data_IF_981259449223
#
_entry.id   IF_981259449223
#
_cell.length_a   1.000
_cell.length_b   1.000
_cell.length_c   1.000
_cell.angle_alpha   90.00
_cell.angle_beta   90.00
_cell.angle_gamma   90.00
#
_symmetry.space_group_name_H-M   'P 1'
#
loop_
_entity.id
_entity.type
_entity.pdbx_description
1 polymer ?
#
# COMPACT_ATOMS: atom_id res chain seq x y z
N UNK A 1 0.11 8.44 2.74
CA UNK A 1 -0.74 8.30 2.45
C UNK A 1 -2.14 9.46 2.21
N UNK A 2 -2.54 10.54 2.85
CA UNK A 2 -3.23 11.38 2.69
C UNK A 2 -2.74 12.48 1.40
N UNK A 3 -1.04 12.63 1.51
CA UNK A 3 -0.82 13.80 0.88
C UNK A 3 0.35 13.15 -0.36
N UNK A 4 0.52 11.82 -0.45
CA UNK A 4 1.49 11.38 -1.50
C UNK A 4 2.68 11.47 -1.40
N UNK A 5 3.25 12.09 -0.13
CA UNK A 5 5.04 11.98 0.70
C UNK A 5 4.86 10.71 0.60
N UNK A 6 6.55 10.58 0.23
CA UNK A 6 7.35 9.13 0.77
C UNK A 6 8.47 9.50 1.91
N UNK A 7 7.98 8.76 2.92
CA UNK A 7 8.87 9.40 4.19
C UNK A 7 10.86 8.75 3.88
N UNK A 8 11.41 9.39 4.65
CA UNK A 8 12.90 8.70 4.09
C UNK A 8 13.10 7.76 4.93
N UNK A 9 12.69 6.72 4.61
CA UNK A 9 12.63 5.53 5.39
C UNK A 9 14.42 5.14 5.81
N UNK A 10 15.32 5.49 4.51
CA UNK A 10 17.03 4.86 5.22
C UNK A 10 17.25 5.71 6.27
N UNK A 11 16.90 6.87 7.02
CA UNK A 11 16.85 8.19 7.21
C UNK A 11 16.62 7.85 9.22
N UNK A 12 14.84 7.46 8.80
CA UNK A 12 13.99 6.93 9.96
C UNK A 12 14.98 5.97 10.22
N UNK A 13 15.30 4.56 9.61
CA UNK A 13 15.87 3.64 9.74
C UNK A 13 17.28 3.83 10.99
N UNK A 14 18.16 5.22 10.10
CA UNK A 14 19.06 5.30 10.79
C UNK A 14 19.25 5.91 12.46
N UNK A 15 18.03 7.05 12.34
CA UNK A 15 17.66 7.39 14.09
C UNK A 15 17.07 6.11 14.78
N UNK A 16 16.33 5.38 14.35
CA UNK A 16 15.88 4.58 14.90
C UNK A 16 16.83 3.45 16.16
N UNK A 17 17.96 3.02 15.37
CA UNK A 17 19.04 2.17 15.09
C UNK A 17 19.61 3.11 16.38
N UNK A 18 20.39 4.87 16.27
CA UNK A 18 21.08 5.12 16.81
C UNK A 18 20.09 5.62 18.28
N UNK A 19 19.11 5.28 18.97
CA UNK A 19 18.34 5.03 19.64
C UNK A 19 17.98 3.84 20.36
N UNK A 20 18.12 2.49 20.03
CA UNK A 20 17.75 1.38 19.95
C UNK A 20 16.60 1.42 20.24
N UNK A 21 15.46 2.34 18.68
CA UNK A 21 14.44 1.57 18.83
C UNK A 21 13.84 0.99 17.74
N UNK A 22 12.94 0.32 17.48
CA UNK A 22 12.24 -0.79 16.74
C UNK A 22 11.77 0.00 15.43
N UNK A 23 12.01 -0.16 14.28
CA UNK A 23 10.91 -0.05 13.04
C UNK A 23 10.32 -0.49 12.69
N UNK A 24 9.03 0.32 12.31
CA UNK A 24 7.43 -0.27 11.84
C UNK A 24 7.19 -0.02 10.59
N UNK A 25 6.72 -0.39 9.27
CA UNK A 25 6.64 0.65 8.23
C UNK A 25 5.09 -0.25 7.75
N UNK A 26 4.46 0.40 7.69
CA UNK A 26 3.29 0.11 6.68
C UNK A 26 3.02 0.27 5.40
N UNK A 27 3.74 -0.28 4.68
CA UNK A 27 3.34 -0.17 3.04
C UNK A 27 2.84 -0.29 2.56
N UNK A 28 1.41 -0.27 2.77
CA UNK A 28 -0.05 -0.74 2.59
C UNK A 28 -0.05 0.54 0.91
N UNK A 29 0.58 1.71 0.88
CA UNK A 29 0.51 2.51 -0.38
C UNK A 29 2.17 2.20 -1.23
N UNK A 30 2.92 1.35 -1.10
CA UNK A 30 4.14 1.13 -1.58
C UNK A 30 4.02 0.03 -2.13
N UNK A 31 3.89 -0.97 -1.62
CA UNK A 31 3.94 -2.46 -2.14
C UNK A 31 3.18 -2.65 -3.39
N UNK A 32 4.19 -2.90 -4.21
CA UNK A 32 3.49 -3.45 -5.56
C UNK A 32 3.57 -2.21 -6.87
N UNK A 33 4.27 -1.15 -6.60
CA UNK A 33 4.96 -0.51 -7.33
C UNK A 33 6.00 0.23 -6.46
N UNK A 34 6.38 0.82 -5.14
CA UNK A 34 7.56 1.23 -5.09
C UNK A 34 8.71 0.36 -4.32
N UNK A 35 9.48 0.03 -5.24
CA UNK A 35 10.93 -0.15 -4.36
C UNK A 35 10.75 -0.24 -2.87
N UNK A 36 11.08 -1.45 -2.30
CA UNK A 36 10.93 -1.32 -0.61
C UNK A 36 11.65 -2.77 -0.30
N UNK A 37 12.91 -3.02 -0.28
CA UNK A 37 13.34 -4.06 0.59
C UNK A 37 12.40 -4.06 2.33
N UNK A 38 12.42 -4.87 2.40
CA UNK A 38 11.63 -5.24 3.88
C UNK A 38 12.52 -5.51 4.18
N UNK A 39 13.42 -6.53 4.40
CA UNK A 39 14.56 -6.95 5.28
C UNK A 39 15.70 -5.94 6.12
N UNK A 40 15.58 -4.47 5.45
CA UNK A 40 16.22 -3.04 5.52
C UNK A 40 15.08 -2.81 6.82
N UNK A 41 13.71 -3.09 7.86
CA UNK A 41 12.82 -2.99 8.64
C UNK A 41 13.07 -4.12 9.59
N UNK A 42 12.71 -3.90 10.90
CA UNK A 42 12.40 -4.58 12.23
C UNK A 42 10.61 -5.02 11.94
N UNK A 43 9.65 -5.09 10.76
CA UNK A 43 8.61 -4.91 11.19
C UNK A 43 8.35 -3.85 9.79
N UNK A 44 7.18 -4.92 9.17
CA UNK A 44 6.49 -4.45 7.72
C UNK A 44 5.46 -5.27 7.55
N UNK A 45 4.16 -4.49 7.58
CA UNK A 45 2.95 -4.68 7.16
C UNK A 45 2.41 -3.79 5.92
N UNK A 46 1.49 -4.93 5.39
CA UNK A 46 0.86 -4.42 3.80
C UNK A 46 -0.44 -4.86 3.88
N UNK A 47 -1.55 -4.19 3.75
CA UNK A 47 -2.89 -4.81 2.99
C UNK A 47 -2.43 -4.69 1.67
N UNK A 48 -3.33 -5.76 1.41
CA UNK A 48 -3.08 -6.41 -0.29
C UNK A 48 -4.03 -5.94 -1.08
N UNK A 49 -4.69 -5.55 -0.72
CA UNK A 49 -6.45 -5.01 -1.13
C UNK A 49 -6.10 -3.45 -2.57
N UNK A 50 -5.27 -2.93 -1.55
CA UNK A 50 -4.44 -1.71 -2.78
C UNK A 50 -3.48 -1.92 -3.73
N UNK A 51 -2.40 -1.75 -3.99
CA UNK A 51 -1.51 -1.48 -4.94
C UNK A 51 -0.77 -3.06 -5.22
N UNK A 52 -1.32 -4.02 -4.52
CA UNK A 52 -1.38 -5.60 -5.14
C UNK A 52 -2.09 -5.94 -5.30
N UNK A 53 -3.29 -4.97 -5.83
CA UNK A 53 -4.79 -5.76 -6.23
C UNK A 53 -5.19 -7.11 -6.20
N UNK A 54 -4.90 -7.47 -4.80
CA UNK A 54 -5.79 -8.63 -3.79
C UNK A 54 -7.09 -8.32 -3.87
N UNK A 55 -7.92 -9.44 -3.47
CA UNK A 55 -9.30 -9.20 -3.09
C UNK A 55 -9.01 -8.71 -1.25
N UNK A 56 -9.59 -8.22 -0.48
CA UNK A 56 -9.87 -8.22 1.17
C UNK A 56 -10.13 -9.48 1.24
N UNK A 57 -9.25 -8.88 2.77
CA UNK A 57 -9.15 -10.53 3.35
C UNK A 57 -7.82 -10.84 3.61
N UNK A 58 -6.85 -9.96 2.95
CA UNK A 58 -5.58 -10.31 2.81
C UNK A 58 -4.38 -9.86 3.02
N UNK A 59 -3.29 -9.40 3.65
CA UNK A 59 -2.32 -8.74 4.45
C UNK A 59 -0.89 -9.34 4.95
N UNK A 60 0.54 -9.33 4.00
CA UNK A 60 1.71 -9.23 4.41
C UNK A 60 2.40 -8.84 5.60
N UNK A 61 3.04 -9.72 6.55
CA UNK A 61 3.49 -9.36 7.91
C UNK A 61 4.59 -9.75 7.81
N UNK A 62 6.07 -8.94 7.32
CA UNK A 62 7.17 -9.35 7.65
C UNK A 62 8.07 -9.36 9.31
N UNK A 63 8.52 -9.96 9.55
CA UNK A 63 9.33 -9.85 11.35
C UNK A 63 10.97 -10.37 10.59
N UNK A 64 11.38 -10.17 11.67
CA UNK A 64 12.75 -10.47 11.89
C UNK A 64 12.59 -12.34 12.15
N UNK A 65 14.10 -13.16 12.02
CA UNK A 65 14.20 -14.42 12.15
C UNK A 65 13.60 -14.75 13.44
N UNK A 66 13.81 -14.40 14.22
CA UNK A 66 13.66 -14.32 15.96
C UNK A 66 12.32 -14.26 16.38
N UNK A 67 11.80 -13.81 15.26
CA UNK A 67 10.14 -13.32 15.68
C UNK A 67 9.90 -11.91 16.41
N UNK A 68 11.03 -10.58 16.52
CA UNK A 68 10.97 -9.76 17.12
C UNK A 68 10.58 -9.60 18.93
N UNK A 69 10.54 -10.71 19.10
CA UNK A 69 9.97 -10.81 20.20
C UNK A 69 7.95 -9.96 20.29
N UNK A 70 7.41 -10.42 19.42
CA UNK A 70 5.97 -10.72 19.03
C UNK A 70 5.15 -11.29 19.68
N UNK A 71 4.72 -10.99 20.27
CA UNK A 71 3.36 -11.93 21.32
C UNK A 71 2.28 -12.21 20.26
N UNK A 72 1.63 -13.68 19.80
CA UNK A 72 0.39 -13.08 19.31
C UNK A 72 -0.45 -13.43 19.88
N UNK A 73 -1.25 -11.97 19.41
CA UNK A 73 -2.63 -11.75 20.25
C UNK A 73 -3.83 -12.49 20.12
N UNK A 74 -3.76 -12.92 18.67
CA UNK A 74 -5.11 -13.13 18.06
C UNK A 74 -4.94 -15.08 17.52
N UNK A 75 -3.87 -15.61 17.92
CA UNK A 75 -3.63 -17.03 18.06
C UNK A 75 -4.37 -18.01 17.97
N UNK A 76 -5.00 -18.09 16.46
CA UNK A 76 -6.46 -19.41 16.32
C UNK A 76 -5.12 -21.23 16.04
N UNK A 77 -6.03 -21.74 15.62
CA UNK A 77 -5.25 -22.90 15.42
C UNK A 77 -4.50 -23.27 14.58
N UNK A 78 -4.28 -22.49 13.38
CA UNK A 78 -3.26 -21.78 12.60
C UNK A 78 -1.89 -21.55 12.63
N UNK A 79 -1.99 -20.96 14.22
CA UNK A 79 -0.62 -20.53 14.45
C UNK A 79 -0.52 -21.37 15.36
N UNK A 80 -0.52 -22.83 15.38
CA UNK A 80 0.29 -24.00 15.65
C UNK A 80 1.31 -24.31 15.21
N UNK A 81 2.36 -25.18 15.68
CA UNK A 81 3.24 -25.77 14.38
C UNK A 81 3.04 -26.80 13.63
N UNK A 82 1.92 -27.32 14.40
CA UNK A 82 0.71 -28.49 13.57
C UNK A 82 -0.26 -28.06 13.90
N UNK A 83 -1.04 -27.08 12.79
CA UNK A 83 -2.03 -26.48 13.29
C UNK A 83 -3.48 -27.33 13.38
N UNK A 84 -3.40 -28.46 12.64
CA UNK A 84 -4.30 -29.29 12.84
C UNK A 84 -4.39 -30.25 14.46
N UNK A 85 -3.80 -30.30 15.00
CA UNK A 85 -3.96 -30.54 16.23
C UNK A 85 -4.12 -29.58 17.34
N UNK A 86 -4.06 -28.49 16.57
CA UNK A 86 -4.27 -27.13 17.54
C UNK A 86 -5.72 -26.64 17.34
N UNK A 87 -6.87 -27.45 16.51
CA UNK A 87 -8.22 -26.61 16.70
C UNK A 87 -8.65 -26.74 17.49
N UNK A 88 -8.38 -27.70 19.12
CA UNK A 88 -9.38 -27.77 20.21
C UNK A 88 -8.62 -27.14 21.21
N UNK A 89 -7.27 -26.68 20.97
CA UNK A 89 -6.63 -26.10 22.53
C UNK A 89 -5.92 -27.42 23.40
N UNK A 90 -5.11 -26.64 24.60
CA UNK A 90 -4.28 -25.61 24.33
C UNK A 90 -3.19 -25.85 23.21
N UNK A 91 -2.93 -24.80 22.32
CA UNK A 91 -1.71 -24.98 21.28
C UNK A 91 -0.53 -25.27 22.24
N UNK A 92 -0.31 -26.08 21.95
CA UNK A 92 1.07 -27.32 22.79
C UNK A 92 2.56 -26.45 21.87
N UNK A 93 2.86 -26.09 21.06
CA UNK A 93 3.63 -25.22 20.21
C UNK A 93 3.51 -24.21 19.30
N UNK A 94 3.65 -23.28 18.80
CA UNK A 94 3.41 -22.11 17.95
C UNK A 94 4.36 -22.38 17.30
N UNK A 95 4.32 -21.85 15.94
CA UNK A 95 4.57 -22.23 14.27
C UNK A 95 5.93 -21.49 15.07
N UNK A 96 6.97 -22.13 14.15
CA UNK A 96 8.74 -21.22 14.27
C UNK A 96 8.81 -20.38 13.81
N UNK A 97 7.88 -20.52 12.68
CA UNK A 97 7.82 -19.04 11.49
C UNK A 97 6.33 -18.22 11.96
N UNK A 98 6.84 -16.66 11.20
CA UNK A 98 5.93 -15.89 11.21
C UNK A 98 4.31 -16.03 10.84
N UNK A 99 4.22 -17.54 10.35
CA UNK A 99 2.37 -18.14 10.72
C UNK A 99 2.12 -17.93 11.98
N UNK A 100 2.87 -17.71 13.18
CA UNK A 100 2.32 -18.10 14.55
C UNK A 100 1.43 -16.93 14.32
N UNK A 101 1.72 -15.39 13.44
CA UNK A 101 0.82 -14.09 13.14
C UNK A 101 -0.63 -14.37 12.51
N UNK A 102 -0.94 -15.64 12.22
CA UNK A 102 -1.64 -15.64 11.09
C UNK A 102 -2.78 -15.89 11.67
N UNK A 103 -4.12 -15.13 11.25
CA UNK A 103 -5.30 -16.04 11.34
C UNK A 103 -6.02 -16.93 10.25
N UNK A 104 -7.50 -17.57 10.77
CA UNK A 104 -7.82 -18.61 9.82
C UNK A 104 -7.88 -17.74 8.30
N UNK A 105 -7.14 -18.27 7.64
CA UNK A 105 -6.65 -17.89 6.10
C UNK A 105 -8.49 -17.68 5.25
N UNK A 106 -8.30 -16.47 4.68
CA UNK A 106 -9.61 -16.06 3.78
C UNK A 106 -9.16 -16.95 2.62
N UNK A 107 -9.56 -18.39 2.31
CA UNK A 107 -9.46 -18.95 1.10
C UNK A 107 -10.06 -18.48 -0.09
N UNK A 108 -11.26 -17.54 -0.25
CA UNK A 108 -11.39 -17.45 -1.54
C UNK A 108 -10.24 -16.18 -1.77
N UNK A 109 -10.19 -14.97 -0.83
CA UNK A 109 -9.30 -14.07 -1.61
C UNK A 109 -7.84 -14.61 -1.82
N UNK A 110 -7.65 -15.61 -1.18
CA UNK A 110 -6.12 -15.87 -1.40
C UNK A 110 -6.03 -16.41 -3.01
N UNK A 111 -7.25 -17.15 -3.33
CA UNK A 111 -7.44 -17.91 -4.62
C UNK A 111 -7.03 -16.19 -5.78
N UNK A 112 -7.91 -15.73 -5.40
CA UNK A 112 -7.87 -14.59 -6.37
C UNK A 112 -6.22 -13.32 -6.34
N UNK A 113 -6.48 -13.62 -4.94
CA UNK A 113 -4.45 -13.05 -4.61
C UNK A 113 -3.67 -13.59 -5.27
N UNK A 114 -3.44 -14.94 -5.43
CA UNK A 114 -2.23 -15.27 -5.83
C UNK A 114 -2.38 -15.04 -7.51
N UNK A 115 -3.28 -14.77 -8.38
CA UNK A 115 -3.25 -13.97 -10.11
C UNK A 115 -3.23 -12.65 -9.70
N UNK A 116 -3.37 -12.14 -8.83
CA UNK A 116 -2.99 -10.21 -9.01
C UNK A 116 -1.54 -10.40 -8.27
N UNK A 117 -0.92 -11.48 -7.46
CA UNK A 117 0.42 -11.37 -7.54
C UNK A 117 0.84 -11.85 -8.76
N UNK A 118 0.51 -12.82 -9.35
CA UNK A 118 1.32 -13.12 -10.55
C UNK A 118 1.46 -12.21 -11.54
N UNK A 119 0.02 -11.77 -11.96
CA UNK A 119 -0.07 -10.46 -12.47
C UNK A 119 1.43 -8.81 -12.31
N UNK A 120 1.37 -8.90 -10.66
CA UNK A 120 2.64 -7.81 -10.77
C UNK A 120 4.25 -8.06 -10.42
N UNK A 121 4.08 -9.75 -10.52
CA UNK A 121 5.71 -10.41 -10.40
C UNK A 121 5.60 -10.18 -12.12
N UNK A 122 4.66 -10.76 -12.95
CA UNK A 122 4.41 -10.31 -14.87
C UNK A 122 5.00 -9.12 -15.12
N UNK A 123 4.86 -8.23 -14.65
CA UNK A 123 5.16 -6.69 -15.18
C UNK A 123 6.23 -6.48 -14.80
N UNK A 124 6.43 -6.51 -13.66
CA UNK A 124 7.70 -5.80 -12.62
C UNK A 124 7.40 -4.71 -11.91
N UNK A 125 7.86 -4.29 -10.52
CA UNK A 125 7.72 -3.33 -9.82
C UNK A 125 8.05 -2.52 -10.68
N UNK A 126 9.25 -2.12 -11.45
CA UNK A 126 9.95 -1.13 -11.81
C UNK A 126 9.26 -0.40 -12.87
N UNK A 127 8.56 -1.44 -13.78
CA UNK A 127 7.93 -1.09 -14.79
C UNK A 127 6.35 -0.60 -14.53
N UNK A 128 5.69 -1.18 -13.47
CA UNK A 128 4.65 -0.52 -12.83
C UNK A 128 5.20 0.68 -12.31
N UNK A 129 5.95 0.76 -11.49
CA UNK A 129 6.55 2.52 -11.42
C UNK A 129 6.77 3.57 -12.37
N UNK A 130 7.61 3.10 -13.08
CA UNK A 130 7.46 3.99 -14.42
C UNK A 130 6.63 4.52 -14.85
N UNK A 131 5.64 3.34 -14.82
CA UNK A 131 4.04 4.13 -15.57
C UNK A 131 3.12 4.79 -14.72
N UNK A 132 3.01 4.23 -13.36
CA UNK A 132 2.52 5.30 -12.23
C UNK A 132 3.00 6.96 -12.28
N UNK A 133 4.20 6.72 -12.23
CA UNK A 133 5.22 7.60 -12.03
C UNK A 133 4.65 9.28 -13.18
N UNK A 134 4.63 8.65 -14.39
CA UNK A 134 4.87 8.89 -15.49
C UNK A 134 2.81 9.34 -15.79
N UNK A 135 2.29 8.75 -15.48
CA UNK A 135 0.75 9.45 -15.12
C UNK A 135 0.58 10.51 -14.26
N UNK A 136 0.89 10.35 -12.80
CA UNK A 136 1.08 11.13 -11.58
C UNK A 136 1.94 12.67 -12.00
N UNK A 137 3.09 12.40 -13.42
CA UNK A 137 3.91 13.94 -13.32
C UNK A 137 3.15 14.36 -14.64
N UNK A 138 2.52 13.45 -15.19
CA UNK A 138 1.41 14.20 -16.56
C UNK A 138 0.03 14.95 -15.51
N UNK A 139 -0.42 14.47 -14.66
CA UNK A 139 -1.60 15.23 -14.19
C UNK A 139 -0.73 16.30 -13.33
N UNK A 140 0.11 16.47 -12.43
CA UNK A 140 1.04 17.28 -11.91
C UNK A 140 1.04 18.53 -12.92
N UNK A 141 1.67 18.46 -13.90
CA UNK A 141 2.07 19.02 -14.86
C UNK A 141 0.60 20.10 -15.26
N UNK A 142 -0.44 19.39 -15.43
CA UNK A 142 -1.68 19.79 -16.08
C UNK A 142 -2.39 20.28 -14.85
N UNK A 143 -2.27 20.11 -13.63
CA UNK A 143 -2.75 21.11 -12.57
C UNK A 143 -2.08 21.98 -12.47
N UNK A 144 -0.68 22.23 -12.56
CA UNK A 144 -0.11 23.58 -12.56
C UNK A 144 -0.26 24.75 -13.64
N UNK A 145 -0.79 24.25 -14.85
CA UNK A 145 -1.16 25.00 -16.18
C UNK A 145 -2.67 25.25 -15.77
N UNK A 146 -3.45 24.46 -15.21
CA UNK A 146 -4.70 24.94 -14.20
C UNK A 146 -4.60 26.21 -13.33
N UNK A 147 -3.20 26.28 -12.64
CA UNK A 147 -2.83 27.04 -11.54
C UNK A 147 -3.45 26.73 -10.17
N UNK A 148 -3.48 25.10 -10.21
CA UNK A 148 -3.37 24.44 -8.91
C UNK A 148 -1.96 23.91 -8.22
N UNK A 149 -1.58 24.32 -7.49
CA UNK A 149 -0.04 23.60 -6.78
C UNK A 149 -0.69 22.10 -5.91
N UNK A 150 0.12 21.48 -6.61
CA UNK A 150 -0.12 19.72 -6.24
C UNK A 150 0.83 20.05 -4.77
N UNK A 151 0.67 19.39 -3.73
CA UNK A 151 1.89 18.85 -2.67
C UNK A 151 2.72 18.18 -2.88
N UNK A 152 4.14 18.52 -2.89
CA UNK A 152 5.35 18.49 -3.19
C UNK A 152 5.72 17.14 -2.90
N UNK A 153 5.38 16.07 -3.56
CA UNK A 153 5.31 14.50 -3.42
C UNK A 153 6.06 14.33 -4.52
N UNK A 154 7.30 14.39 -5.05
CA UNK A 154 8.06 13.95 -6.29
C UNK A 154 8.34 12.26 -6.05
N UNK A 155 8.32 11.51 -7.15
CA UNK A 155 8.48 10.37 -7.50
C UNK A 155 7.43 9.27 -6.70
N UNK A 156 6.38 9.88 -6.77
CA UNK A 156 4.73 9.77 -6.00
C UNK A 156 3.59 9.10 -7.12
N UNK A 157 3.22 7.78 -6.86
CA UNK A 157 2.35 8.14 -8.11
C UNK A 157 0.68 8.52 -7.39
N UNK A 158 1.13 8.93 -6.32
CA UNK A 158 -0.28 9.53 -5.55
C UNK A 158 -0.17 11.08 -5.96
N UNK A 159 -1.05 11.96 -6.24
CA UNK A 159 -1.16 13.14 -6.04
C UNK A 159 -1.97 13.53 -5.81
N UNK A 160 -1.65 14.81 -4.52
CA UNK A 160 -2.51 15.13 -3.55
C UNK A 160 -2.96 17.08 -3.90
N UNK A 161 -3.98 17.79 -3.98
CA UNK A 161 -4.44 18.97 -4.37
C UNK A 161 -5.23 19.27 -3.17
N UNK A 162 -4.57 20.92 -2.57
CA UNK A 162 -5.16 21.08 -1.42
C UNK A 162 -6.50 22.12 -1.85
N UNK A 163 -7.42 21.97 -1.05
CA UNK A 163 -8.40 22.78 -1.59
C UNK A 163 -9.53 22.10 -2.24
N UNK A 164 -9.38 21.35 -3.04
CA UNK A 164 -10.43 20.55 -4.29
C UNK A 164 -10.94 19.46 -3.82
N UNK A 165 -10.82 18.62 -2.43
CA UNK A 165 -11.27 17.73 -1.73
C UNK A 165 -12.96 17.84 -2.27
N UNK A 166 -13.39 18.95 -1.69
CA UNK A 166 -14.64 19.36 -2.22
C UNK A 166 -15.55 19.07 -3.59
N UNK A 167 -14.56 18.82 -4.78
CA UNK A 167 -15.06 18.66 -6.03
C UNK A 167 -15.15 17.04 -5.83
N UNK A 168 -15.00 16.15 -5.21
CA UNK A 168 -15.16 14.72 -5.43
C UNK A 168 -16.30 14.10 -5.49
N UNK A 169 -17.64 15.12 -5.08
CA UNK A 169 -18.82 14.52 -5.73
C UNK A 169 -18.71 14.78 -6.96
N UNK A 170 -18.83 15.92 -7.74
CA UNK A 170 -18.36 16.50 -9.22
C UNK A 170 -17.89 15.80 -10.18
N UNK A 171 -16.98 15.44 -9.41
CA UNK A 171 -15.52 14.24 -10.26
C UNK A 171 -16.69 13.18 -10.43
N UNK A 172 -17.15 12.24 -9.39
CA UNK A 172 -17.95 11.00 -9.55
C UNK A 172 -18.75 11.03 -10.37
N UNK A 173 -19.69 12.11 -10.10
CA UNK A 173 -20.65 12.19 -11.63
C UNK A 173 -20.09 12.53 -12.33
N UNK A 174 -19.56 12.75 -13.14
CA UNK A 174 -18.35 13.10 -14.23
C UNK A 174 -17.76 11.61 -14.63
N UNK A 175 -17.98 10.30 -13.64
CA UNK A 175 -17.44 9.12 -13.95
C UNK A 175 -15.87 9.26 -13.45
N UNK A 176 -15.58 10.01 -12.51
CA UNK A 176 -14.28 9.84 -12.36
C UNK A 176 -13.84 10.02 -10.54
N UNK A 177 -13.15 8.45 -10.64
CA UNK A 177 -13.06 8.37 -8.92
C UNK A 177 -11.89 9.01 -8.12
N UNK A 178 -11.98 9.73 -7.54
CA UNK A 178 -10.87 9.99 -6.44
C UNK A 178 -10.98 9.76 -5.16
N UNK A 179 -10.38 10.56 -4.06
CA UNK A 179 -10.52 10.29 -2.38
C UNK A 179 -10.38 12.15 -2.11
N UNK A 180 -11.29 12.52 -1.32
CA UNK A 180 -11.32 13.49 -0.20
C UNK A 180 -10.32 12.85 1.09
N UNK A 181 -9.28 13.79 1.00
CA UNK A 181 -8.20 13.65 2.21
C UNK A 181 -7.80 14.69 2.82
N UNK A 182 -8.41 15.11 4.24
CA UNK A 182 -8.72 16.13 5.15
C UNK A 182 -8.66 17.41 4.31
N UNK A 183 -9.73 17.74 3.25
CA UNK A 183 -10.13 18.13 2.08
C UNK A 183 -9.11 18.36 0.99
N UNK A 184 -8.42 17.59 0.81
CA UNK A 184 -7.55 17.13 -0.32
C UNK A 184 -8.16 16.37 -1.49
N UNK A 185 -8.11 17.04 -3.08
CA UNK A 185 -8.26 15.92 -3.53
C UNK A 185 -7.07 15.30 -3.73
N UNK A 186 -7.19 13.80 -3.53
CA UNK A 186 -5.98 12.59 -4.08
C UNK A 186 -6.37 11.44 -4.97
N UNK A 187 -5.27 11.80 -5.96
CA UNK A 187 -5.55 11.09 -7.21
C UNK A 187 -4.34 10.14 -6.89
N UNK A 188 -4.62 8.60 -7.39
CA UNK A 188 -3.61 7.73 -6.91
C UNK A 188 -3.96 7.04 -8.53
N UNK A 189 -3.12 7.03 -9.16
CA UNK A 189 -2.69 6.41 -10.36
C UNK A 189 -1.92 5.02 -10.76
N UNK A 190 -2.03 4.12 -11.16
CA UNK A 190 -1.97 2.48 -11.34
C UNK A 190 -2.00 1.78 -12.41
N UNK A 191 -1.47 0.56 -12.54
CA UNK A 191 -1.16 -0.06 -13.53
C UNK A 191 -2.59 -0.30 -14.89
N UNK A 192 -3.64 0.06 -14.13
CA UNK A 192 -4.41 -0.07 -15.03
C UNK A 192 -5.33 1.32 -15.34
N UNK A 193 -4.37 2.39 -15.35
CA UNK A 193 -5.17 3.77 -15.37
C UNK A 193 -3.78 4.05 -17.01
N UNK A 194 -4.45 4.88 -17.16
CA UNK A 194 -4.43 5.42 -19.09
C UNK A 194 -3.78 6.67 -18.97
N UNK A 195 -3.00 7.61 -19.96
CA UNK A 195 -2.97 8.83 -20.22
C UNK A 195 -4.75 9.81 -20.51
N UNK A 196 -5.30 9.39 -21.15
CA UNK A 196 -6.73 9.38 -21.24
C UNK A 196 -7.15 9.92 -19.95
N UNK A 197 -7.30 8.91 -19.21
CA UNK A 197 -7.84 9.22 -17.09
C UNK A 197 -7.42 10.32 -17.05
N UNK A 198 -5.93 10.58 -17.11
CA UNK A 198 -5.42 11.77 -16.85
C UNK A 198 -6.06 12.77 -17.18
N UNK A 199 -6.33 12.84 -18.34
CA UNK A 199 -6.54 14.24 -19.24
C UNK A 199 -7.99 14.28 -19.08
N UNK A 200 -9.12 13.26 -18.80
CA UNK A 200 -10.59 13.71 -18.51
C UNK A 200 -10.45 14.45 -16.92
N UNK A 201 -9.38 13.55 -16.05
CA UNK A 201 -9.72 14.19 -14.62
C UNK A 201 -9.59 15.54 -14.87
N UNK A 202 -8.19 16.29 -15.83
CA UNK A 202 -7.63 17.36 -15.83
C UNK A 202 -8.65 18.20 -16.65
N UNK A 203 -9.96 17.96 -17.54
CA UNK A 203 -10.56 18.66 -18.33
C UNK A 203 -11.60 18.54 -17.42
N UNK A 204 -12.09 17.91 -16.32
CA UNK A 204 -13.56 18.32 -15.62
C UNK A 204 -12.98 19.48 -14.51
N UNK A 205 -11.86 18.82 -13.63
CA UNK A 205 -10.76 20.58 -13.17
C UNK A 205 -11.06 21.40 -13.43
N UNK A 206 -10.81 21.65 -14.99
CA UNK A 206 -10.80 23.24 -15.85
C UNK A 206 -12.09 23.56 -15.57
N UNK A 207 -13.40 22.70 -15.95
CA UNK A 207 -14.61 23.51 -15.45
C UNK A 207 -14.71 24.26 -13.85
#
# INVERSE_FOLDING_TARGET
SADGRIADLPAIRAAAREHGARTYVDASQAAGWLDLDADHYDFVSAVAFKWLLCPRGMAFLVVPEDLGGLRPLFAGWVAGERPWDSCYGPIGELARSARRFDESPALFSYVGGRRSLELVAELGVDAIRAHDLALADRFRAGLRSLGHEPVPAPASAIVSVPGLGRRQGELSEAGVEVANRAGHLRAAFHLYNTQADVDRLLDVLAR
#
